data_IF_578016335972
#
_entry.id   IF_578016335972
#
_cell.length_a   1.000
_cell.length_b   1.000
_cell.length_c   1.000
_cell.angle_alpha   90.00
_cell.angle_beta   90.00
_cell.angle_gamma   90.00
#
_symmetry.space_group_name_H-M   'P 1'
#
loop_
_entity.id
_entity.type
_entity.pdbx_description
1 polymer ?
#
# COMPACT_ATOMS: atom_id res chain seq x y z
N UNK A 1 -2.73 109.57 35.68
CA UNK A 1 -2.50 110.94 34.36
C UNK A 1 -2.69 109.57 33.19
N UNK A 2 -3.65 110.54 32.33
CA UNK A 2 -3.85 110.00 30.84
C UNK A 2 -3.94 108.77 30.05
N UNK A 3 -5.17 107.95 29.51
CA UNK A 3 -5.50 108.40 28.47
C UNK A 3 -4.95 108.15 27.38
N UNK A 4 -5.54 106.42 27.04
CA UNK A 4 -5.90 106.36 24.86
C UNK A 4 -6.04 107.06 24.23
N UNK A 5 -5.73 106.45 22.81
CA UNK A 5 -6.74 106.16 22.46
C UNK A 5 -5.77 105.03 20.83
N UNK A 6 -6.49 104.07 20.36
CA UNK A 6 -6.07 103.78 18.96
C UNK A 6 -6.75 102.29 18.66
N UNK A 7 -8.02 101.24 18.64
CA UNK A 7 -8.51 101.12 17.45
C UNK A 7 -8.07 99.94 16.33
N UNK A 8 -9.03 99.21 16.09
CA UNK A 8 -9.41 98.13 16.43
C UNK A 8 -9.37 96.34 15.81
N UNK A 9 -10.02 95.85 16.68
CA UNK A 9 -10.40 94.07 15.66
C UNK A 9 -10.04 93.54 14.41
N UNK A 10 -9.27 92.72 14.40
CA UNK A 10 -9.62 91.45 13.81
C UNK A 10 -9.63 89.35 14.73
N UNK A 11 -10.44 88.84 14.26
CA UNK A 11 -10.80 87.54 15.29
C UNK A 11 -10.05 86.65 14.37
N UNK A 12 -9.47 86.42 15.49
CA UNK A 12 -8.76 84.95 15.18
C UNK A 12 -9.46 83.46 14.55
N UNK A 13 -9.26 83.64 13.41
CA UNK A 13 -9.09 82.13 12.46
C UNK A 13 -7.95 81.31 12.92
N UNK A 14 -8.76 79.79 13.47
CA UNK A 14 -8.33 78.96 14.07
C UNK A 14 -7.27 78.15 12.39
N UNK A 15 -5.88 77.59 12.60
CA UNK A 15 -4.88 77.17 12.04
C UNK A 15 -5.71 75.83 10.45
N UNK A 16 -6.54 75.78 10.97
CA UNK A 16 -7.45 74.62 9.93
C UNK A 16 -8.30 75.29 8.93
N UNK A 17 -8.75 76.42 8.81
CA UNK A 17 -9.00 76.86 7.92
C UNK A 17 -8.37 77.84 7.14
N UNK A 18 -6.75 77.36 7.38
CA UNK A 18 -5.80 78.09 6.47
C UNK A 18 -4.89 76.88 5.13
N UNK A 19 -5.42 76.10 5.13
CA UNK A 19 -4.72 74.74 4.19
C UNK A 19 -6.21 74.67 2.79
N UNK A 20 -5.18 75.35 1.62
CA UNK A 20 -5.69 75.04 0.08
C UNK A 20 -6.63 73.49 0.19
N UNK A 21 -8.03 73.49 0.15
CA UNK A 21 -8.81 72.62 -0.29
C UNK A 21 -8.20 71.75 -1.25
N UNK A 22 -6.99 71.87 -2.31
CA UNK A 22 -6.28 70.85 -2.79
C UNK A 22 -5.15 69.98 -2.07
N UNK A 23 -4.72 70.63 -1.35
CA UNK A 23 -3.56 69.92 -0.54
C UNK A 23 -3.83 69.07 0.65
N UNK A 24 -5.19 69.59 1.10
CA UNK A 24 -5.71 69.17 1.96
C UNK A 24 -6.31 67.13 1.50
N UNK A 25 -6.99 67.59 -0.04
CA UNK A 25 -7.11 66.48 -0.62
C UNK A 25 -6.36 65.44 -1.18
N UNK A 26 -4.62 66.12 -1.65
CA UNK A 26 -3.76 65.31 -2.01
C UNK A 26 -3.15 64.62 -0.79
N UNK A 27 -2.98 65.22 0.41
CA UNK A 27 -2.74 64.70 1.48
C UNK A 27 -3.15 63.01 2.02
N UNK A 28 -4.75 63.53 2.03
CA UNK A 28 -5.56 62.34 2.60
C UNK A 28 -5.48 61.88 1.20
N UNK A 29 -5.86 62.00 -0.13
CA UNK A 29 -5.84 60.99 -1.06
C UNK A 29 -4.31 60.09 -0.85
N UNK A 30 -3.43 60.52 -1.33
CA UNK A 30 -1.99 60.05 -0.27
C UNK A 30 -1.99 58.87 0.71
N UNK A 31 -2.55 59.19 1.42
CA UNK A 31 -2.87 58.46 2.86
C UNK A 31 -3.49 57.06 2.82
N UNK A 32 -4.84 57.89 2.00
CA UNK A 32 -5.45 56.51 1.86
C UNK A 32 -4.58 55.33 0.42
N UNK A 33 -4.20 55.96 -0.33
CA UNK A 33 -3.55 54.83 -1.38
C UNK A 33 -2.44 54.40 -0.36
N UNK A 34 -1.67 55.12 0.53
CA UNK A 34 -0.60 54.32 1.09
C UNK A 34 -1.31 53.03 2.07
N UNK A 35 -2.30 53.51 2.93
CA UNK A 35 -3.07 52.39 3.54
C UNK A 35 -3.63 51.19 2.86
N UNK A 36 -4.04 51.33 1.48
CA UNK A 36 -4.38 50.38 0.48
C UNK A 36 -3.14 49.62 0.27
N UNK A 37 -2.11 50.05 -0.18
CA UNK A 37 -1.18 49.65 -0.22
C UNK A 37 -0.40 48.66 0.55
N UNK A 38 -0.43 49.37 1.73
CA UNK A 38 0.36 48.83 2.83
C UNK A 38 -0.72 47.58 3.52
N UNK A 39 -2.10 47.42 2.94
CA UNK A 39 -3.00 46.61 3.08
C UNK A 39 -2.54 45.04 2.29
N UNK A 40 -2.62 45.69 1.05
CA UNK A 40 -2.16 45.02 0.02
C UNK A 40 -0.21 44.33 0.16
N UNK A 41 0.08 44.84 0.45
CA UNK A 41 1.48 44.61 0.68
C UNK A 41 1.32 43.72 2.11
N UNK A 42 1.23 44.03 3.41
CA UNK A 42 1.15 43.41 4.37
C UNK A 42 0.10 41.92 3.91
N UNK A 43 -1.08 41.96 3.62
CA UNK A 43 -0.82 40.53 3.23
C UNK A 43 -0.59 39.52 2.14
N UNK A 44 0.14 40.05 1.25
CA UNK A 44 1.32 39.17 0.72
C UNK A 44 2.68 38.76 1.30
N UNK A 45 3.29 39.68 2.52
CA UNK A 45 3.87 39.41 3.29
C UNK A 45 3.32 38.21 4.39
N UNK A 46 2.67 38.28 4.66
CA UNK A 46 1.90 37.13 5.83
C UNK A 46 1.56 35.73 4.69
N UNK A 47 1.45 36.04 3.37
CA UNK A 47 1.76 34.50 2.20
C UNK A 47 2.66 33.92 1.80
N UNK A 48 3.55 35.24 2.02
CA UNK A 48 4.90 34.98 1.67
C UNK A 48 5.93 34.63 2.96
N UNK A 49 5.61 34.79 3.80
CA UNK A 49 6.51 34.07 5.05
C UNK A 49 6.10 32.40 5.11
N UNK A 50 7.74 32.49 4.19
CA UNK A 50 7.86 30.69 4.10
C UNK A 50 7.56 30.23 5.14
N UNK A 51 6.92 29.35 5.84
CA UNK A 51 7.29 28.22 6.05
C UNK A 51 8.46 27.57 5.30
N UNK A 52 9.66 27.71 5.99
CA UNK A 52 10.57 26.82 5.56
C UNK A 52 9.95 25.20 5.68
N UNK A 53 8.93 24.82 4.71
CA UNK A 53 8.44 23.40 4.70
C UNK A 53 10.05 22.91 4.15
N UNK A 54 9.96 22.08 4.61
CA UNK A 54 11.82 21.03 4.59
C UNK A 54 11.07 20.04 3.21
N UNK A 55 11.76 20.71 2.38
CA UNK A 55 11.38 19.95 1.04
C UNK A 55 11.46 18.42 1.35
N UNK A 56 10.56 17.80 1.59
CA UNK A 56 10.08 16.37 1.66
C UNK A 56 10.14 15.96 0.35
N UNK A 57 11.13 14.75 -0.15
CA UNK A 57 11.65 14.51 -1.65
C UNK A 57 9.95 14.25 -2.08
N UNK A 58 9.75 14.54 -3.40
CA UNK A 58 8.50 14.33 -3.78
C UNK A 58 8.14 13.13 -3.95
N UNK A 59 7.34 12.48 -3.52
CA UNK A 59 6.89 10.77 -3.64
C UNK A 59 7.12 10.80 -5.33
N UNK A 60 8.26 9.60 -5.70
CA UNK A 60 8.74 9.43 -6.65
C UNK A 60 7.62 8.71 -7.79
N UNK A 61 7.35 9.63 -8.53
CA UNK A 61 6.13 9.00 -9.44
C UNK A 61 6.35 7.54 -9.71
N UNK A 62 5.38 6.63 -9.73
CA UNK A 62 5.80 5.15 -10.45
C UNK A 62 6.31 5.31 -11.62
N UNK A 63 7.73 5.08 -11.95
CA UNK A 63 8.12 5.21 -13.18
C UNK A 63 7.58 3.88 -13.76
N UNK A 64 7.17 3.55 -14.89
CA UNK A 64 6.57 2.86 -15.74
C UNK A 64 7.52 3.19 -17.47
N UNK A 65 8.32 1.12 -17.47
CA UNK A 65 8.18 0.01 -16.57
C UNK A 65 8.72 0.23 -15.38
N UNK A 66 8.08 -0.40 -14.16
CA UNK A 66 9.06 -0.06 -12.71
C UNK A 66 10.62 -0.43 -13.12
N UNK A 67 11.38 0.17 -11.95
CA UNK A 67 12.74 -0.28 -12.16
C UNK A 67 12.62 -1.49 -11.65
N UNK A 68 13.36 -2.62 -12.54
CA UNK A 68 13.66 -3.79 -12.40
C UNK A 68 15.51 -3.52 -12.27
N UNK A 69 15.43 -3.62 -10.60
CA UNK A 69 17.28 -3.74 -10.22
C UNK A 69 17.26 -4.77 -9.73
N UNK A 70 17.55 -6.14 -10.11
CA UNK A 70 17.75 -7.81 -9.73
C UNK A 70 18.66 -7.50 -8.24
N UNK A 71 19.82 -6.74 -8.19
CA UNK A 71 21.35 -6.52 -7.69
C UNK A 71 20.61 -5.60 -6.47
N UNK A 72 19.34 -4.72 -6.24
CA UNK A 72 18.95 -4.13 -5.02
C UNK A 72 18.11 -5.16 -4.38
N UNK A 73 17.44 -6.18 -5.49
CA UNK A 73 16.57 -7.50 -4.98
C UNK A 73 18.01 -8.15 -4.02
N UNK A 74 18.89 -8.83 -4.70
CA UNK A 74 19.70 -9.67 -4.14
C UNK A 74 20.57 -9.16 -2.56
N UNK A 75 20.64 -7.63 -2.73
CA UNK A 75 21.17 -6.95 -2.03
C UNK A 75 20.31 -7.10 -0.31
N UNK A 76 18.74 -6.60 -0.66
CA UNK A 76 18.19 -6.69 0.15
C UNK A 76 17.91 -7.72 1.10
N UNK A 77 18.16 -9.01 0.20
CA UNK A 77 17.33 -10.46 0.55
C UNK A 77 18.57 -10.83 1.83
N UNK A 78 17.71 -11.20 3.35
CA UNK A 78 18.55 -12.41 4.24
C UNK A 78 19.37 -12.94 3.96
N UNK A 79 20.36 -13.89 3.78
CA UNK A 79 20.48 -14.96 3.95
C UNK A 79 20.18 -15.90 4.36
N UNK A 80 20.34 -15.64 6.44
CA UNK A 80 19.68 -16.51 6.90
C UNK A 80 18.29 -16.78 7.17
N UNK A 81 17.46 -15.97 6.48
CA UNK A 81 15.94 -16.16 5.90
C UNK A 81 15.83 -16.77 4.53
N UNK A 82 16.45 -16.68 3.67
CA UNK A 82 16.06 -17.03 1.89
C UNK A 82 17.89 -17.38 1.33
N UNK A 83 17.49 -19.00 1.35
CA UNK A 83 19.05 -18.97 1.02
C UNK A 83 19.17 -19.56 -0.51
N UNK A 84 19.91 -19.84 -1.25
CA UNK A 84 19.93 -20.36 -2.80
C UNK A 84 19.73 -19.03 -3.39
N UNK A 85 19.58 -17.93 -3.01
CA UNK A 85 18.87 -16.46 -4.06
C UNK A 85 19.06 -16.89 -5.32
N UNK A 86 18.55 -16.94 -6.40
CA UNK A 86 18.54 -16.22 -7.67
C UNK A 86 17.26 -15.38 -8.13
N UNK A 87 18.72 -14.16 -8.62
CA UNK A 87 17.76 -13.32 -9.21
C UNK A 87 17.45 -12.81 -10.73
N UNK A 88 16.63 -12.26 -11.31
CA UNK A 88 16.70 -12.34 -12.74
C UNK A 88 15.92 -10.92 -13.22
N UNK A 89 15.93 -10.05 -14.22
CA UNK A 89 15.15 -8.91 -14.46
C UNK A 89 14.18 -9.84 -15.49
N UNK A 90 12.37 -8.89 -15.63
CA UNK A 90 11.15 -9.74 -16.13
C UNK A 90 10.99 -8.12 -16.87
N UNK A 91 9.99 -8.36 -17.70
CA UNK A 91 9.39 -7.41 -18.46
C UNK A 91 8.52 -6.85 -17.70
N UNK A 92 8.06 -6.82 -16.57
CA UNK A 92 7.62 -6.60 -15.23
C UNK A 92 7.76 -5.95 -14.15
N UNK A 93 9.69 -6.36 -13.91
CA UNK A 93 9.80 -5.97 -12.69
C UNK A 93 10.88 -7.13 -12.35
N UNK A 94 11.29 -7.98 -11.35
CA UNK A 94 12.31 -8.29 -10.82
C UNK A 94 11.51 -9.68 -10.21
N UNK A 95 11.84 -10.79 -10.71
CA UNK A 95 11.91 -12.30 -10.29
C UNK A 95 13.00 -12.38 -9.48
N UNK A 96 12.54 -13.68 -8.29
CA UNK A 96 13.66 -14.16 -7.17
C UNK A 96 13.18 -15.45 -6.78
N UNK A 97 14.05 -16.57 -6.76
CA UNK A 97 13.70 -17.91 -6.52
C UNK A 97 14.80 -18.27 -5.29
N UNK A 98 14.47 -18.97 -4.22
CA UNK A 98 15.09 -18.93 -3.47
C UNK A 98 14.43 -20.41 -2.18
N UNK A 99 15.42 -20.73 -1.57
CA UNK A 99 14.81 -21.68 -0.36
C UNK A 99 14.62 -21.08 0.97
N UNK A 100 13.78 -21.27 1.40
CA UNK A 100 13.85 -20.99 2.79
C UNK A 100 14.60 -21.54 4.25
N UNK A 101 15.21 -20.85 5.26
CA UNK A 101 16.13 -22.09 5.64
C UNK A 101 15.36 -22.46 7.25
N UNK A 102 15.98 -23.33 7.69
CA UNK A 102 14.91 -24.61 8.16
C UNK A 102 14.48 -23.78 9.75
N UNK A 103 14.92 -23.12 10.36
CA UNK A 103 14.67 -22.42 11.44
C UNK A 103 13.74 -21.23 11.37
N UNK A 104 13.09 -20.96 9.69
CA UNK A 104 11.63 -20.38 9.16
C UNK A 104 10.39 -21.11 9.89
N UNK A 105 10.95 -22.61 9.66
CA UNK A 105 9.29 -23.41 10.16
C UNK A 105 9.21 -23.05 11.21
N UNK A 106 9.87 -22.58 12.63
CA UNK A 106 9.83 -23.06 13.78
C UNK A 106 9.42 -21.50 14.45
N UNK A 107 10.13 -20.10 13.83
CA UNK A 107 9.72 -19.31 13.42
C UNK A 107 9.91 -18.34 12.51
N UNK A 108 8.34 -18.23 12.46
CA UNK A 108 7.97 -17.44 10.70
C UNK A 108 8.42 -16.03 10.63
N UNK A 109 8.27 -15.37 11.91
CA UNK A 109 7.85 -14.09 12.50
C UNK A 109 8.45 -12.87 11.40
N UNK A 110 10.24 -13.48 11.54
CA UNK A 110 11.16 -12.67 11.11
C UNK A 110 11.20 -12.74 9.44
N UNK A 111 10.90 -13.99 8.72
CA UNK A 111 10.75 -14.11 7.30
C UNK A 111 9.39 -13.17 7.04
N UNK A 112 8.01 -12.98 7.71
CA UNK A 112 7.05 -12.65 6.74
C UNK A 112 7.37 -10.45 7.18
N UNK A 113 7.99 -10.19 8.32
CA UNK A 113 8.46 -9.25 8.41
C UNK A 113 9.45 -8.86 7.08
N UNK A 114 10.32 -10.13 6.56
CA UNK A 114 11.52 -9.40 5.63
C UNK A 114 10.45 -9.20 3.96
N UNK A 115 9.70 -10.66 4.09
CA UNK A 115 9.19 -10.24 2.89
C UNK A 115 8.53 -9.28 2.68
N UNK A 116 7.71 -9.05 3.60
CA UNK A 116 6.29 -7.33 3.98
C UNK A 116 7.40 -6.33 3.03
N UNK A 117 8.17 -6.48 3.89
CA UNK A 117 9.19 -4.88 3.44
C UNK A 117 9.83 -4.94 1.95
N UNK A 118 10.24 -6.48 1.82
CA UNK A 118 11.12 -6.00 -0.05
C UNK A 118 9.91 -6.38 -0.59
N UNK A 119 8.89 -6.65 -0.65
CA UNK A 119 7.58 -6.45 -1.33
C UNK A 119 7.49 -5.09 -1.57
N UNK A 120 6.77 -4.30 -0.29
CA UNK A 120 7.29 -2.61 -0.38
C UNK A 120 8.04 -1.87 -1.17
N UNK A 121 9.21 -2.24 -1.01
CA UNK A 121 10.50 -1.84 -1.51
C UNK A 121 11.28 -1.79 -3.07
N UNK A 122 10.31 -2.75 -3.55
CA UNK A 122 11.25 -3.56 -5.09
C UNK A 122 9.72 -3.83 -5.83
N UNK A 123 10.22 -3.66 -6.75
CA UNK A 123 9.12 -4.06 -8.03
C UNK A 123 9.59 -5.71 -8.42
N UNK A 124 8.72 -6.58 -7.42
CA UNK A 124 8.95 -8.03 -7.11
C UNK A 124 7.80 -8.66 -8.15
N UNK A 125 7.66 -8.32 -9.39
CA UNK A 125 6.50 -9.38 -10.26
C UNK A 125 6.71 -10.95 -9.60
N UNK A 126 7.58 -11.80 -9.30
CA UNK A 126 7.87 -13.02 -9.02
C UNK A 126 8.89 -13.25 -7.78
N UNK A 127 8.34 -13.89 -6.84
CA UNK A 127 8.97 -14.56 -5.72
C UNK A 127 8.83 -15.71 -5.55
N UNK A 128 9.92 -16.69 -5.48
CA UNK A 128 9.16 -17.98 -5.69
C UNK A 128 10.58 -18.85 -4.29
N UNK A 129 9.79 -19.42 -3.10
CA UNK A 129 10.34 -20.01 -2.41
C UNK A 129 9.82 -21.00 -1.88
N UNK A 130 10.92 -21.70 -1.37
CA UNK A 130 11.02 -23.68 -1.30
C UNK A 130 11.01 -23.76 0.22
N UNK A 131 10.25 -24.03 1.13
CA UNK A 131 10.47 -24.80 2.26
C UNK A 131 11.23 -25.89 2.27
N UNK A 132 12.10 -25.72 3.80
CA UNK A 132 12.87 -27.97 3.45
C UNK A 132 11.93 -28.92 3.22
N UNK A 133 10.82 -28.65 3.78
CA UNK A 133 9.88 -29.91 3.42
C UNK A 133 9.15 -30.03 1.86
N UNK A 134 9.32 -29.25 1.25
CA UNK A 134 9.27 -29.09 -0.20
C UNK A 134 7.65 -28.16 -0.54
N UNK A 135 7.30 -27.60 0.68
CA UNK A 135 6.51 -26.46 0.31
C UNK A 135 6.36 -25.09 -0.44
N UNK A 136 5.57 -24.99 -1.43
CA UNK A 136 5.97 -23.87 -2.52
C UNK A 136 5.28 -22.58 -1.56
N UNK A 137 6.19 -21.67 -1.49
CA UNK A 137 5.85 -19.98 -1.37
C UNK A 137 5.72 -19.12 -2.01
N UNK A 138 4.81 -18.43 -2.74
CA UNK A 138 5.06 -18.12 -3.80
C UNK A 138 4.03 -16.45 -3.41
N UNK A 139 4.88 -14.94 -4.43
CA UNK A 139 4.41 -14.23 -4.37
C UNK A 139 4.34 -13.19 -5.66
N UNK A 140 3.20 -12.77 -6.50
CA UNK A 140 2.60 -12.47 -7.90
C UNK A 140 2.75 -11.27 -7.87
N UNK A 141 3.12 -10.17 -8.77
CA UNK A 141 2.73 -9.16 -9.50
C UNK A 141 2.72 -7.97 -8.11
N UNK A 142 3.46 -8.32 -7.32
CA UNK A 142 4.16 -7.21 -6.05
C UNK A 142 5.24 -6.05 -6.85
N UNK A 143 4.37 -4.92 -7.23
CA UNK A 143 5.30 -4.10 -7.53
C UNK A 143 5.24 -2.83 -6.80
N UNK A 144 6.27 -2.47 -6.03
CA UNK A 144 5.93 -1.72 -5.08
C UNK A 144 4.56 -1.81 -4.12
N UNK A 145 3.82 -2.83 -3.96
CA UNK A 145 2.85 -3.01 -2.91
C UNK A 145 3.14 -4.09 -2.05
N UNK A 146 2.86 -4.67 -1.44
CA UNK A 146 2.81 -5.58 -0.19
C UNK A 146 1.47 -6.11 0.71
N UNK A 147 1.71 -7.05 1.48
CA UNK A 147 0.98 -7.57 2.24
C UNK A 147 1.32 -7.35 3.60
N UNK A 148 0.47 -7.65 4.43
CA UNK A 148 0.92 -7.08 6.18
C UNK A 148 1.92 -8.41 6.40
N UNK A 149 2.71 -7.89 7.21
CA UNK A 149 3.57 -9.16 7.58
C UNK A 149 2.65 -9.99 8.57
N UNK A 150 2.05 -9.39 9.31
CA UNK A 150 1.19 -10.44 10.13
C UNK A 150 -0.04 -11.33 9.16
N UNK A 151 -0.41 -11.16 8.09
CA UNK A 151 -1.63 -11.81 7.02
C UNK A 151 -0.42 -13.14 6.24
N UNK A 152 1.21 -12.77 5.84
CA UNK A 152 2.16 -13.39 5.49
C UNK A 152 2.32 -14.22 6.29
N UNK A 153 2.51 -14.18 7.80
CA UNK A 153 2.86 -15.27 9.27
C UNK A 153 1.53 -15.72 9.14
N UNK A 154 0.44 -15.72 9.59
CA UNK A 154 -0.61 -16.48 9.70
C UNK A 154 -0.75 -16.89 8.77
N UNK A 155 -0.77 -16.79 7.52
CA UNK A 155 -1.31 -17.24 6.55
C UNK A 155 -0.08 -18.18 6.26
N UNK A 156 1.34 -18.73 6.28
CA UNK A 156 2.52 -19.44 5.99
C UNK A 156 2.73 -20.30 7.41
N UNK A 157 2.16 -20.37 8.48
CA UNK A 157 2.00 -20.82 9.95
C UNK A 157 0.87 -21.99 9.76
N UNK A 158 -0.58 -21.64 9.44
CA UNK A 158 -1.45 -22.38 8.55
C UNK A 158 -1.10 -22.97 7.64
N UNK A 159 -0.24 -22.77 6.69
CA UNK A 159 -0.44 -23.58 4.96
C UNK A 159 1.14 -24.85 5.77
N UNK A 160 1.60 -24.24 6.72
CA UNK A 160 3.32 -25.25 7.22
C UNK A 160 2.19 -26.42 8.61
N UNK A 161 1.17 -25.92 9.24
CA UNK A 161 0.63 -26.55 9.95
C UNK A 161 -0.33 -27.67 9.39
N UNK A 162 -1.10 -27.63 8.50
CA UNK A 162 -2.07 -27.97 7.39
C UNK A 162 -1.05 -28.84 6.22
N UNK A 163 0.11 -28.81 6.25
CA UNK A 163 0.70 -29.12 5.40
C UNK A 163 0.19 -29.60 3.94
N UNK A 164 0.50 -28.33 3.78
CA UNK A 164 -0.49 -27.69 2.46
C UNK A 164 1.16 -27.54 1.31
N UNK A 165 0.90 -28.13 0.29
CA UNK A 165 2.08 -28.25 -0.78
C UNK A 165 2.44 -27.27 -1.83
N UNK A 166 1.49 -25.94 -1.46
CA UNK A 166 1.78 -24.62 -1.63
C UNK A 166 0.74 -23.38 -0.81
N UNK A 167 1.44 -22.50 -0.80
CA UNK A 167 0.87 -20.68 -0.24
C UNK A 167 1.03 -19.62 -0.93
N UNK A 168 0.12 -19.60 -2.14
CA UNK A 168 0.52 -18.24 -3.27
C UNK A 168 -0.23 -17.34 -2.59
N UNK A 169 0.38 -15.50 -2.96
CA UNK A 169 0.14 -14.52 -2.55
C UNK A 169 -0.07 -14.01 -3.79
N UNK A 170 -1.07 -13.05 -4.35
CA UNK A 170 -1.35 -12.64 -5.48
C UNK A 170 -1.64 -11.33 -5.35
N UNK A 171 -1.54 -10.08 -6.14
CA UNK A 171 -1.81 -8.80 -6.38
C UNK A 171 -2.15 -8.96 -8.23
N UNK A 172 -3.17 -8.64 -7.88
CA UNK A 172 -4.24 -8.36 -9.95
C UNK A 172 -4.27 -6.87 -10.13
N UNK A 173 -3.09 -5.95 -10.61
CA UNK A 173 -2.82 -4.79 -10.28
C UNK A 173 -4.56 -4.72 -11.57
N UNK A 174 -4.67 -5.18 -12.84
CA UNK A 174 -5.88 -4.73 -13.29
C UNK A 174 -6.98 -5.13 -12.88
N UNK A 175 -7.02 -5.56 -12.00
CA UNK A 175 -8.42 -5.68 -11.51
C UNK A 175 -8.77 -4.88 -9.70
N UNK A 176 -8.28 -3.43 -10.07
CA UNK A 176 -8.41 -2.65 -8.59
C UNK A 176 -7.34 -3.47 -7.92
N UNK A 177 -6.06 -3.75 -8.17
CA UNK A 177 -5.19 -4.22 -7.01
C UNK A 177 -5.93 -5.62 -6.25
N UNK A 178 -6.71 -6.56 -7.05
CA UNK A 178 -7.08 -7.52 -6.25
C UNK A 178 -6.35 -8.29 -5.49
N UNK A 179 -6.26 -8.61 -4.22
CA UNK A 179 -5.02 -9.73 -3.79
C UNK A 179 -5.83 -11.08 -2.94
N UNK A 180 -5.28 -11.75 -3.60
CA UNK A 180 -5.87 -13.24 -3.13
C UNK A 180 -4.39 -14.22 -2.95
N UNK A 181 -5.17 -14.91 -2.24
CA UNK A 181 -4.36 -15.75 -1.04
C UNK A 181 -5.07 -17.42 -1.62
N UNK A 182 -4.18 -18.19 -2.13
CA UNK A 182 -4.41 -19.09 -2.16
C UNK A 182 -4.01 -20.62 -1.45
N UNK A 183 -4.45 -21.26 -0.84
CA UNK A 183 -3.74 -23.04 -0.74
C UNK A 183 -4.21 -24.13 -1.14
N UNK A 184 -2.61 -25.04 -1.74
CA UNK A 184 -3.30 -25.84 -2.39
C UNK A 184 -2.54 -27.21 -1.45
N UNK A 185 -3.14 -28.17 -2.04
CA UNK A 185 -3.15 -29.79 -1.08
C UNK A 185 -3.28 -30.45 -2.97
N UNK A 186 -2.46 -30.98 -3.35
CA UNK A 186 -1.97 -31.67 -4.51
C UNK A 186 -2.49 -32.84 -4.45
N UNK A 187 -2.15 -33.98 -2.80
CA UNK A 187 -2.58 -34.64 -2.35
C UNK A 187 -3.18 -34.57 -1.27
N UNK A 188 -4.75 -34.49 -0.84
CA UNK A 188 -5.36 -33.92 -0.11
C UNK A 188 -5.62 -35.22 0.72
N UNK A 189 -5.71 -36.45 0.22
CA UNK A 189 -5.36 -37.99 0.98
C UNK A 189 -4.72 -38.01 1.82
N UNK A 190 -3.48 -37.60 1.45
CA UNK A 190 -2.44 -37.82 2.60
C UNK A 190 -2.22 -36.90 3.75
N UNK A 191 -3.23 -35.95 4.17
CA UNK A 191 -3.64 -35.11 5.23
C UNK A 191 -4.54 -36.57 6.15
N UNK A 192 -5.03 -37.54 5.92
CA UNK A 192 -6.16 -38.17 6.53
C UNK A 192 -7.06 -37.47 6.66
N UNK A 193 -7.36 -36.42 6.05
CA UNK A 193 -8.58 -36.22 6.78
C UNK A 193 -9.94 -35.93 5.06
N UNK A 194 -11.34 -36.06 5.34
CA UNK A 194 -11.99 -36.02 4.36
C UNK A 194 -12.60 -34.65 4.12
N UNK A 195 -12.65 -34.31 2.67
CA UNK A 195 -13.33 -32.98 2.41
C UNK A 195 -13.97 -32.48 3.29
N UNK A 196 -14.73 -32.85 4.46
CA UNK A 196 -15.64 -32.00 5.16
C UNK A 196 -14.79 -31.51 6.32
N UNK A 197 -13.80 -32.25 6.60
CA UNK A 197 -12.98 -31.98 7.67
C UNK A 197 -11.56 -31.09 7.54
N UNK A 198 -11.57 -31.17 6.10
CA UNK A 198 -10.82 -30.21 5.67
C UNK A 198 -11.35 -29.05 5.22
N UNK A 199 -12.78 -28.94 5.25
CA UNK A 199 -13.84 -27.78 4.98
C UNK A 199 -13.12 -26.84 6.55
N UNK A 200 -13.39 -27.67 7.66
CA UNK A 200 -13.55 -27.62 8.96
C UNK A 200 -12.10 -26.68 9.03
N UNK A 201 -11.61 -27.46 9.17
CA UNK A 201 -10.20 -26.86 9.36
C UNK A 201 -9.54 -25.13 8.75
N UNK A 202 -9.90 -25.71 7.13
CA UNK A 202 -9.60 -24.55 6.26
C UNK A 202 -10.70 -22.80 7.05
N UNK A 203 -12.01 -23.16 7.63
CA UNK A 203 -12.87 -22.36 7.91
C UNK A 203 -11.99 -21.74 9.31
N UNK A 204 -10.98 -22.35 9.67
CA UNK A 204 -10.58 -21.74 10.71
C UNK A 204 -9.35 -20.37 10.78
N UNK A 205 -9.13 -20.38 9.14
CA UNK A 205 -8.14 -19.55 8.74
C UNK A 205 -9.17 -17.88 8.06
N UNK A 206 -9.28 -17.20 8.99
CA UNK A 206 -10.17 -16.05 8.73
C UNK A 206 -9.44 -15.08 7.72
N UNK A 207 -10.03 -14.87 6.15
CA UNK A 207 -9.46 -13.41 5.08
C UNK A 207 -9.43 -12.49 6.24
N UNK A 208 -8.50 -12.03 5.95
CA UNK A 208 -7.95 -10.44 6.26
C UNK A 208 -8.47 -9.66 5.80
N UNK A 209 -8.78 -8.38 6.27
CA UNK A 209 -9.80 -7.48 5.87
C UNK A 209 -9.12 -6.82 4.16
N UNK A 210 -7.54 -6.63 4.71
CA UNK A 210 -7.11 -6.28 3.40
C UNK A 210 -7.09 -7.12 2.08
N UNK A 211 -7.63 -8.80 2.14
CA UNK A 211 -6.98 -9.58 1.35
C UNK A 211 -8.70 -9.45 0.90
N UNK A 212 -8.60 -9.55 -0.57
CA UNK A 212 -10.23 -9.76 -0.99
C UNK A 212 -10.46 -11.02 -1.23
N UNK A 213 -9.72 -12.08 -1.46
CA UNK A 213 -10.05 -13.27 -1.92
C UNK A 213 -9.07 -14.30 -1.29
N UNK A 214 -9.25 -15.61 -0.09
CA UNK A 214 -8.67 -16.43 0.11
C UNK A 214 -9.55 -17.59 -0.41
N UNK A 215 -9.11 -18.08 -0.95
CA UNK A 215 -9.19 -19.86 -1.70
C UNK A 215 -8.22 -21.02 -1.34
N UNK A 216 -9.23 -22.33 -0.96
CA UNK A 216 -8.32 -23.27 -0.36
C UNK A 216 -8.44 -24.27 -1.53
N UNK A 217 -7.87 -25.18 -2.00
CA UNK A 217 -7.81 -26.00 -3.11
C UNK A 217 -7.35 -27.51 -2.36
N UNK A 218 -8.38 -28.56 -2.73
CA UNK A 218 -7.80 -29.70 -2.15
C UNK A 218 -8.06 -30.81 -3.43
N UNK A 219 -7.29 -31.71 -3.96
CA UNK A 219 -7.53 -32.28 -4.93
C UNK A 219 -7.12 -33.97 -3.79
N UNK A 220 -8.62 -34.52 -4.36
CA UNK A 220 -8.17 -36.15 -4.20
C UNK A 220 -8.83 -37.02 -5.62
N UNK A 221 -8.06 -37.49 -5.22
CA UNK A 221 -8.08 -39.11 -6.90
C UNK A 221 -9.89 -38.87 -7.35
N UNK A 222 -10.84 -38.91 -6.75
CA UNK A 222 -12.32 -38.69 -7.49
C UNK A 222 -12.74 -37.11 -7.09
N UNK A 223 -12.53 -36.27 -6.63
CA UNK A 223 -12.58 -35.08 -6.27
C UNK A 223 -11.91 -33.92 -6.20
N UNK A 224 -12.32 -32.69 -6.15
CA UNK A 224 -11.72 -31.47 -6.09
C UNK A 224 -12.52 -30.84 -5.03
N UNK A 225 -12.47 -30.37 -3.74
CA UNK A 225 -12.87 -29.01 -2.97
C UNK A 225 -12.26 -27.91 -3.58
N UNK A 226 -13.03 -27.18 -3.21
CA UNK A 226 -12.91 -25.66 -3.33
C UNK A 226 -13.49 -25.45 -2.06
N UNK A 227 -12.67 -24.41 -1.06
CA UNK A 227 -13.42 -23.50 -0.01
C UNK A 227 -13.13 -21.59 -0.41
N UNK A 228 -13.79 -21.22 -0.44
CA UNK A 228 -13.93 -20.04 -1.33
C UNK A 228 -14.32 -18.67 -0.18
N UNK A 229 -13.28 -17.73 0.22
CA UNK A 229 -13.73 -16.78 1.07
C UNK A 229 -13.60 -15.46 0.04
N UNK A 230 -14.46 -15.00 -0.69
CA UNK A 230 -14.88 -13.59 -1.48
C UNK A 230 -15.08 -12.49 -0.69
N UNK A 231 -14.78 -11.32 -0.75
CA UNK A 231 -15.12 -9.80 -0.16
C UNK A 231 -16.29 -9.63 -0.62
N UNK A 232 -16.93 -10.22 -1.60
CA UNK A 232 -18.15 -9.84 -2.60
C UNK A 232 -19.02 -10.90 -2.10
N UNK A 233 -19.31 -12.12 -2.32
CA UNK A 233 -19.70 -12.95 -1.93
C UNK A 233 -19.96 -13.65 -0.92
N UNK A 234 -18.78 -13.32 0.02
CA UNK A 234 -18.85 -14.36 1.31
C UNK A 234 -18.32 -15.96 1.24
N UNK A 235 -18.35 -16.24 2.10
CA UNK A 235 -17.55 -18.31 2.04
C UNK A 235 -18.83 -18.92 1.46
N UNK A 236 -17.81 -19.78 0.46
CA UNK A 236 -18.92 -21.08 -0.03
C UNK A 236 -17.44 -21.92 -0.20
N UNK A 237 -18.16 -23.26 -0.38
CA UNK A 237 -17.81 -24.36 -1.00
C UNK A 237 -18.40 -24.97 -2.02
N UNK A 238 -17.48 -25.71 -2.84
CA UNK A 238 -17.98 -26.38 -3.93
C UNK A 238 -16.99 -27.50 -3.83
N UNK A 239 -17.81 -28.44 -4.39
CA UNK A 239 -16.88 -29.86 -4.84
C UNK A 239 -17.06 -29.81 -6.41
N UNK A 240 -16.09 -30.64 -7.14
CA UNK A 240 -16.26 -30.89 -8.15
C UNK A 240 -15.37 -33.04 -8.57
N UNK A 241 -16.31 -33.28 -9.51
CA UNK A 241 -15.95 -34.52 -9.60
C UNK A 241 -14.23 -34.63 -10.29
N UNK A 242 -13.38 -35.20 -10.08
CA UNK A 242 -12.16 -35.53 -10.99
C UNK A 242 -11.95 -37.04 -11.21
N UNK A 243 -10.77 -37.48 -11.84
CA UNK A 243 -10.68 -38.65 -12.06
C UNK A 243 -11.51 -39.54 -13.29
N UNK A 244 -12.29 -40.66 -12.61
CA UNK A 244 -13.05 -41.44 -13.38
C UNK A 244 -14.48 -41.07 -13.17
N UNK A 245 -14.61 -40.43 -12.13
CA UNK A 245 -16.22 -39.72 -11.94
C UNK A 245 -16.34 -37.99 -12.78
N UNK A 246 -15.30 -37.16 -13.01
CA UNK A 246 -15.18 -36.86 -13.86
C UNK A 246 -15.23 -37.15 -15.30
N UNK A 247 -15.06 -38.35 -15.78
CA UNK A 247 -14.91 -38.84 -17.25
C UNK A 247 -16.39 -39.22 -17.24
N UNK A 248 -16.74 -40.08 -16.02
CA UNK A 248 -18.29 -40.53 -16.34
C UNK A 248 -19.44 -39.67 -16.52
N UNK A 249 -19.13 -38.64 -16.07
CA UNK A 249 -19.93 -37.02 -15.81
C UNK A 249 -19.80 -36.45 -17.48
N UNK A 250 -19.07 -36.21 -18.15
CA UNK A 250 -18.91 -35.74 -19.17
C UNK A 250 -18.79 -36.79 -20.39
N UNK A 251 -18.94 -38.06 -20.42
CA UNK A 251 -18.83 -39.26 -21.11
C UNK A 251 -17.44 -39.19 -22.07
N UNK A 252 -16.17 -39.33 -21.38
CA UNK A 252 -14.95 -39.15 -21.83
C UNK A 252 -14.18 -40.58 -21.55
N UNK A 253 -14.55 -41.47 -21.03
CA UNK A 253 -14.52 -42.94 -21.45
C UNK A 253 -14.01 -42.92 -22.58
N UNK A 254 -12.69 -43.43 -22.59
CA UNK A 254 -11.67 -44.02 -23.61
C UNK A 254 -11.71 -45.45 -23.57
#
# INVERSE_FOLDING_TARGET
MSTSVTEPEQPTRTFLQRVPTPVFVTVYGALVVAAVVGAVFGLRYTADAESTEASLPQPVRPFNPAPADPSNVAASVRPHLIQNLQVGKTNTGVMARGDLAEYVMSDSTEFAGHVSRLLEQNCLDTLELTTPDGMRVNFWGFCFATIPATTIQNTFDFAVAQGADSASFAVYPAQNNFHEIRLIWTDAEATGYDAKQLERQWKQLNRPDEIDRIAFFGYYDDEVIVVDNDKKDGRSTKTFPAGEAFNEKWGLER
#
